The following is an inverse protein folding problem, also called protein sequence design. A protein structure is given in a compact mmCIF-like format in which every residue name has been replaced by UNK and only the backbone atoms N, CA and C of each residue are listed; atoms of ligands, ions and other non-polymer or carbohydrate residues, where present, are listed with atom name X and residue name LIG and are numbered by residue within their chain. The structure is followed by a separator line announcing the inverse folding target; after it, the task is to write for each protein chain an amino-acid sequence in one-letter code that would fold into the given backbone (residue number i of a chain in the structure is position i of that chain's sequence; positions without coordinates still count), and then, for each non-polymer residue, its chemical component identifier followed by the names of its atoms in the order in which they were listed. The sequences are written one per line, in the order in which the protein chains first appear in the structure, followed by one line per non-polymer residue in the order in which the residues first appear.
data_IF_479799824234
#
_entry.id   IF_479799824234
#
_cell.length_a   1.000
_cell.length_b   1.000
_cell.length_c   1.000
_cell.angle_alpha   90.00
_cell.angle_beta   90.00
_cell.angle_gamma   90.00
#
_symmetry.space_group_name_H-M   'P 1'
#
loop_
_entity.id
_entity.type
_entity.pdbx_description
1 polymer ?
#
# COMPACT_ATOMS: atom_id res chain seq x y z
N UNK A 1 20.14 -92.78 -12.80
CA UNK A 1 21.15 -93.11 -12.58
C UNK A 1 22.23 -92.56 -13.76
N UNK A 2 23.22 -91.42 -13.54
CA UNK A 2 23.62 -90.70 -13.90
C UNK A 2 25.05 -91.83 -14.46
N UNK A 3 25.33 -92.15 -15.46
CA UNK A 3 26.73 -92.90 -15.82
C UNK A 3 27.47 -91.53 -15.54
N UNK A 4 28.37 -91.76 -14.47
CA UNK A 4 29.39 -91.02 -14.27
C UNK A 4 30.70 -90.91 -15.95
N UNK A 5 29.97 -90.09 -16.61
CA UNK A 5 31.16 -89.88 -17.82
C UNK A 5 32.37 -89.94 -17.09
N UNK A 6 33.07 -91.00 -16.81
CA UNK A 6 34.62 -90.71 -16.41
C UNK A 6 35.49 -90.43 -17.98
N UNK A 7 35.89 -89.16 -17.99
CA UNK A 7 36.88 -89.41 -19.29
C UNK A 7 37.54 -90.03 -19.40
N UNK A 8 37.86 -91.46 -19.45
CA UNK A 8 39.08 -92.34 -19.78
C UNK A 8 39.78 -92.16 -20.77
N UNK A 9 40.80 -91.95 -20.67
CA UNK A 9 41.66 -91.78 -21.89
C UNK A 9 41.86 -93.14 -23.11
N UNK A 10 41.91 -94.09 -22.25
CA UNK A 10 41.49 -95.47 -23.03
C UNK A 10 40.04 -95.83 -22.47
N UNK A 11 39.51 -96.40 -23.10
CA UNK A 11 37.34 -97.20 -22.85
C UNK A 11 38.03 -98.34 -21.89
N UNK A 12 37.21 -97.96 -21.04
CA UNK A 12 37.34 -99.65 -20.32
C UNK A 12 37.15 -100.79 -20.99
N UNK A 13 36.55 -100.92 -21.96
CA UNK A 13 35.95 -101.56 -23.22
C UNK A 13 36.99 -102.54 -23.76
N UNK A 14 37.96 -101.20 -23.94
CA UNK A 14 38.62 -101.73 -24.83
C UNK A 14 40.10 -102.70 -24.33
N UNK A 15 40.24 -101.97 -22.88
CA UNK A 15 41.51 -102.61 -22.10
C UNK A 15 40.96 -104.34 -21.58
N UNK A 16 39.85 -104.63 -21.50
CA UNK A 16 38.82 -105.47 -21.04
C UNK A 16 38.83 -106.72 -22.02
N UNK A 17 38.67 -106.35 -23.31
CA UNK A 17 39.06 -106.53 -24.61
C UNK A 17 40.82 -106.88 -25.12
N UNK A 18 41.04 -106.48 -24.92
CA UNK A 18 42.68 -106.82 -25.07
C UNK A 18 43.18 -107.78 -23.89
N UNK A 19 42.70 -107.62 -22.85
CA UNK A 19 43.07 -108.73 -21.85
C UNK A 19 42.32 -109.72 -21.87
N UNK A 20 41.00 -109.97 -22.50
CA UNK A 20 40.57 -111.20 -22.71
C UNK A 20 41.17 -112.22 -23.96
N UNK A 21 41.47 -111.01 -25.12
CA UNK A 21 42.76 -111.31 -26.25
C UNK A 21 43.48 -111.89 -25.57
N UNK A 22 44.45 -111.03 -24.83
CA UNK A 22 45.89 -111.83 -24.34
C UNK A 22 45.10 -113.56 -23.42
N UNK A 23 44.62 -113.44 -23.01
CA UNK A 23 43.90 -114.71 -22.12
C UNK A 23 43.45 -115.67 -23.16
N UNK A 24 42.94 -115.66 -24.42
CA UNK A 24 43.12 -116.85 -25.25
C UNK A 24 44.51 -117.12 -25.89
N UNK A 25 45.26 -116.39 -26.43
CA UNK A 25 46.28 -116.25 -26.90
C UNK A 25 47.01 -117.12 -26.13
N UNK A 26 47.06 -116.98 -24.50
CA UNK A 26 47.63 -117.80 -23.45
C UNK A 26 47.08 -119.42 -23.62
N UNK A 27 45.82 -119.37 -24.02
CA UNK A 27 45.12 -120.77 -23.70
C UNK A 27 45.95 -121.71 -25.29
N UNK A 28 46.32 -120.44 -26.05
CA UNK A 28 46.20 -121.34 -27.46
C UNK A 28 48.07 -121.10 -27.91
N UNK A 29 49.08 -121.12 -26.84
CA UNK A 29 50.27 -121.23 -26.49
C UNK A 29 50.80 -119.93 -27.06
N UNK A 30 50.46 -119.17 -28.18
CA UNK A 30 50.80 -118.38 -28.97
C UNK A 30 51.62 -117.35 -28.19
N UNK A 31 52.80 -117.13 -28.38
CA UNK A 31 54.18 -116.19 -27.93
C UNK A 31 53.65 -115.00 -27.69
N UNK A 32 53.01 -114.31 -28.53
CA UNK A 32 52.28 -112.72 -28.50
C UNK A 32 51.40 -112.30 -27.38
N UNK A 33 50.87 -113.42 -26.44
CA UNK A 33 50.01 -113.45 -25.68
C UNK A 33 51.36 -113.11 -24.18
N UNK A 34 52.77 -113.18 -24.61
CA UNK A 34 53.76 -113.00 -23.05
C UNK A 34 53.79 -111.48 -23.94
N UNK A 35 53.95 -111.02 -24.79
CA UNK A 35 54.18 -109.85 -25.54
C UNK A 35 53.22 -108.83 -24.91
N UNK A 36 51.76 -109.50 -25.29
CA UNK A 36 50.41 -108.69 -25.11
C UNK A 36 50.21 -108.27 -23.49
N UNK A 37 50.98 -109.31 -22.43
CA UNK A 37 50.54 -109.03 -20.87
C UNK A 37 51.85 -108.35 -20.71
N UNK A 38 52.91 -108.68 -20.98
CA UNK A 38 53.89 -107.58 -20.47
C UNK A 38 53.65 -106.13 -20.68
N UNK A 39 53.27 -105.93 -22.22
CA UNK A 39 52.26 -104.69 -22.50
C UNK A 39 51.52 -103.91 -21.16
N UNK A 40 50.47 -105.17 -21.22
CA UNK A 40 49.50 -104.14 -20.49
C UNK A 40 49.76 -104.30 -19.02
N UNK A 41 50.77 -105.31 -18.36
CA UNK A 41 51.40 -104.83 -17.44
C UNK A 41 52.41 -103.74 -17.25
N UNK A 42 53.42 -103.55 -17.89
CA UNK A 42 53.81 -102.35 -17.70
C UNK A 42 52.96 -100.99 -17.84
N UNK A 43 51.89 -100.74 -18.65
CA UNK A 43 51.01 -99.57 -18.68
C UNK A 43 50.23 -99.56 -17.93
N UNK A 44 49.70 -100.70 -17.06
CA UNK A 44 48.86 -100.79 -16.06
C UNK A 44 48.79 -99.89 -14.60
N UNK A 45 50.57 -99.35 -14.18
CA UNK A 45 50.42 -98.81 -13.58
C UNK A 45 50.12 -96.87 -13.56
N UNK A 46 50.36 -97.13 -15.01
CA UNK A 46 50.46 -95.48 -15.75
C UNK A 46 49.08 -95.17 -15.89
N UNK A 47 47.92 -96.35 -15.84
CA UNK A 47 46.66 -96.00 -16.01
C UNK A 47 45.74 -95.63 -14.88
N UNK A 48 46.64 -96.12 -13.92
CA UNK A 48 46.04 -96.12 -12.23
C UNK A 48 46.52 -94.80 -11.77
N UNK A 49 47.48 -93.94 -12.18
CA UNK A 49 48.21 -93.10 -11.99
C UNK A 49 47.82 -92.28 -12.48
N UNK A 50 47.30 -92.28 -13.86
CA UNK A 50 46.70 -91.20 -14.59
C UNK A 50 44.70 -91.11 -13.84
N UNK A 51 44.09 -92.57 -13.35
CA UNK A 51 43.18 -92.71 -13.22
C UNK A 51 42.97 -91.75 -11.57
N UNK A 52 44.42 -91.78 -10.73
CA UNK A 52 44.06 -91.29 -9.76
C UNK A 52 44.12 -89.22 -9.79
N UNK A 53 45.10 -88.92 -10.45
CA UNK A 53 45.46 -87.72 -11.37
C UNK A 53 44.41 -87.00 -11.45
N UNK A 54 43.06 -87.86 -12.09
CA UNK A 54 41.58 -87.12 -13.06
C UNK A 54 41.01 -87.32 -11.95
N UNK A 55 40.67 -88.16 -10.65
CA UNK A 55 39.94 -87.94 -9.55
C UNK A 55 40.57 -86.87 -8.76
N UNK A 56 41.97 -86.74 -8.46
CA UNK A 56 42.41 -85.56 -7.76
C UNK A 56 41.75 -83.87 -8.47
N UNK A 57 41.90 -84.09 -9.61
CA UNK A 57 41.66 -82.51 -10.50
C UNK A 57 40.00 -82.58 -10.67
N UNK A 58 39.41 -83.37 -10.56
CA UNK A 58 37.73 -83.55 -10.70
C UNK A 58 37.87 -83.01 -9.07
N UNK A 59 38.07 -83.89 -8.09
CA UNK A 59 37.63 -83.40 -6.69
C UNK A 59 37.90 -81.60 -6.52
N UNK A 60 39.39 -81.29 -7.07
CA UNK A 60 39.80 -79.90 -6.85
C UNK A 60 38.54 -78.80 -7.72
N UNK A 61 38.43 -79.15 -8.88
CA UNK A 61 37.61 -78.82 -9.51
C UNK A 61 35.94 -78.61 -9.26
N UNK A 62 35.43 -79.47 -8.34
CA UNK A 62 34.53 -79.73 -7.47
C UNK A 62 34.35 -78.88 -6.44
N UNK A 63 35.30 -79.06 -5.86
CA UNK A 63 35.80 -78.14 -4.62
C UNK A 63 35.72 -76.70 -4.93
N UNK A 64 36.38 -76.26 -5.95
CA UNK A 64 36.09 -74.63 -6.28
C UNK A 64 35.43 -74.35 -6.66
N UNK A 65 34.58 -74.78 -7.48
CA UNK A 65 33.04 -74.89 -8.11
C UNK A 65 31.83 -74.55 -6.92
N UNK A 66 32.55 -75.41 -5.74
CA UNK A 66 31.01 -75.45 -4.92
C UNK A 66 31.61 -73.86 -3.81
N UNK A 67 32.93 -74.14 -3.98
CA UNK A 67 33.40 -72.16 -3.26
C UNK A 67 33.16 -71.67 -3.34
N UNK A 68 32.83 -71.47 -4.79
CA UNK A 68 32.38 -70.33 -6.01
C UNK A 68 31.18 -69.73 -5.55
N UNK A 69 30.25 -70.97 -5.73
CA UNK A 69 28.84 -70.98 -5.78
C UNK A 69 28.68 -70.94 -4.73
N UNK A 70 28.87 -71.15 -3.22
CA UNK A 70 28.66 -70.51 -2.54
C UNK A 70 29.01 -69.13 -2.27
N UNK A 71 29.93 -68.35 -2.60
CA UNK A 71 30.49 -67.09 -2.57
C UNK A 71 29.47 -66.36 -3.40
N UNK A 72 28.84 -66.85 -4.44
CA UNK A 72 28.07 -65.94 -5.23
C UNK A 72 26.34 -66.11 -4.90
N UNK A 73 26.14 -67.04 -4.10
CA UNK A 73 24.78 -67.49 -3.04
C UNK A 73 25.12 -66.34 -1.61
N UNK A 74 26.22 -65.76 -1.31
CA UNK A 74 26.42 -65.11 -0.40
C UNK A 74 26.03 -63.88 -1.05
N UNK A 75 26.68 -63.54 -2.17
CA UNK A 75 27.24 -62.15 -2.90
C UNK A 75 25.69 -61.96 -3.12
N UNK A 76 24.92 -62.91 -3.66
CA UNK A 76 23.26 -62.32 -4.12
C UNK A 76 22.77 -62.12 -2.71
N UNK A 77 22.80 -62.91 -1.88
CA UNK A 77 21.92 -62.86 -0.73
C UNK A 77 21.84 -61.52 0.36
N UNK A 78 23.54 -60.66 0.17
CA UNK A 78 23.95 -59.92 0.81
C UNK A 78 22.95 -58.52 -0.36
N UNK A 79 23.29 -58.54 -1.63
CA UNK A 79 22.81 -57.62 -2.54
C UNK A 79 21.14 -57.70 -2.17
N UNK A 80 20.74 -59.01 -2.16
CA UNK A 80 19.09 -58.63 -1.92
C UNK A 80 18.34 -57.74 -0.69
N UNK A 81 19.42 -58.01 0.09
CA UNK A 81 19.27 -57.66 1.39
C UNK A 81 19.40 -55.92 1.76
N UNK A 82 20.26 -55.19 0.75
CA UNK A 82 20.80 -54.21 0.17
C UNK A 82 19.66 -53.22 -0.48
N UNK A 83 19.03 -54.36 -1.49
CA UNK A 83 18.02 -53.69 -2.47
C UNK A 83 16.85 -53.32 -1.41
N UNK A 84 16.41 -54.24 -0.99
CA UNK A 84 15.33 -55.15 0.55
C UNK A 84 15.62 -53.00 1.18
N UNK A 85 16.26 -52.59 1.87
CA UNK A 85 16.48 -51.93 2.81
C UNK A 85 16.65 -50.46 1.88
N UNK A 86 17.22 -50.39 0.35
CA UNK A 86 17.14 -49.23 -0.29
C UNK A 86 15.32 -48.84 -0.73
N UNK A 87 14.67 -50.10 -1.13
CA UNK A 87 13.30 -50.12 -1.18
C UNK A 87 12.60 -49.45 0.07
N UNK A 88 13.18 -50.04 0.82
CA UNK A 88 12.23 -49.32 2.46
C UNK A 88 12.54 -47.93 2.64
N UNK A 89 13.75 -47.57 2.40
CA UNK A 89 14.26 -45.86 2.60
C UNK A 89 13.54 -44.91 1.41
N UNK A 90 13.31 -45.77 0.16
CA UNK A 90 12.98 -44.70 -0.91
C UNK A 90 11.33 -44.80 -0.63
N UNK A 91 10.58 -45.91 0.23
CA UNK A 91 9.16 -45.79 0.41
C UNK A 91 9.01 -44.59 1.30
N UNK A 92 9.92 -44.96 2.92
CA UNK A 92 9.85 -43.79 3.83
C UNK A 92 9.93 -42.45 3.33
N UNK A 93 11.01 -41.69 2.29
CA UNK A 93 11.34 -40.73 2.06
C UNK A 93 10.11 -40.14 1.40
N UNK A 94 9.72 -41.31 0.04
CA UNK A 94 8.11 -40.68 -0.52
C UNK A 94 6.73 -40.55 0.52
N UNK A 95 7.25 -41.24 1.38
CA UNK A 95 6.02 -40.74 2.35
C UNK A 95 6.42 -39.53 3.24
N UNK A 96 7.49 -39.25 3.21
CA UNK A 96 7.86 -37.85 4.49
C UNK A 96 7.96 -36.85 3.33
N UNK A 97 8.07 -37.61 1.62
CA UNK A 97 8.11 -36.06 0.39
C UNK A 97 6.55 -35.96 0.67
N UNK A 98 5.48 -36.53 0.49
CA UNK A 98 4.20 -36.39 0.18
C UNK A 98 3.54 -35.53 1.41
N UNK A 99 4.12 -36.04 2.53
CA UNK A 99 3.64 -35.74 3.89
C UNK A 99 3.88 -33.71 4.02
N UNK A 100 4.98 -33.59 3.38
CA UNK A 100 5.78 -32.40 2.93
C UNK A 100 4.54 -31.29 1.72
N UNK A 101 4.77 -32.12 0.79
CA UNK A 101 3.88 -31.52 -0.03
C UNK A 101 2.46 -30.98 0.38
N UNK A 102 1.32 -32.02 1.66
CA UNK A 102 0.30 -31.61 1.91
C UNK A 102 0.54 -30.32 2.72
N UNK A 103 1.46 -30.32 4.11
CA UNK A 103 1.69 -29.11 4.59
C UNK A 103 1.72 -27.92 3.53
N UNK A 104 1.86 -27.98 2.63
CA UNK A 104 2.72 -26.65 1.80
C UNK A 104 1.49 -26.36 1.49
N UNK A 105 0.92 -27.27 0.54
CA UNK A 105 -0.48 -26.93 0.02
C UNK A 105 -1.67 -25.72 1.57
N UNK A 106 -1.59 -26.72 2.77
CA UNK A 106 -1.94 -26.33 3.79
C UNK A 106 -1.76 -24.98 3.95
N UNK A 107 -0.17 -24.40 4.05
CA UNK A 107 -0.05 -23.13 4.30
C UNK A 107 -0.04 -22.37 3.21
N UNK A 108 0.02 -22.38 1.96
CA UNK A 108 -0.78 -22.14 0.96
C UNK A 108 -1.88 -21.17 1.28
N UNK A 109 -2.97 -22.41 1.54
CA UNK A 109 -4.65 -21.78 1.27
C UNK A 109 -4.79 -21.19 2.49
N UNK A 110 -3.63 -21.18 3.59
CA UNK A 110 -3.96 -20.42 5.03
C UNK A 110 -3.40 -19.08 5.03
N UNK A 111 -2.23 -19.14 4.01
CA UNK A 111 -1.34 -17.74 3.02
C UNK A 111 -2.31 -17.13 2.41
N UNK A 112 -3.23 -17.61 1.75
CA UNK A 112 -4.38 -17.12 0.66
C UNK A 112 -5.72 -16.52 1.25
N UNK A 113 -5.87 -17.15 2.52
CA UNK A 113 -7.16 -17.22 3.33
C UNK A 113 -6.85 -15.71 4.23
N UNK A 114 -4.92 -15.52 4.47
CA UNK A 114 -4.93 -14.02 5.36
C UNK A 114 -4.82 -12.73 4.60
N UNK A 115 -3.83 -13.00 3.31
CA UNK A 115 -4.11 -12.25 2.12
C UNK A 115 -5.25 -11.51 1.81
N UNK A 116 -6.31 -12.51 1.70
CA UNK A 116 -7.76 -12.09 1.36
C UNK A 116 -8.28 -11.40 2.62
N UNK A 117 -7.98 -11.99 3.80
CA UNK A 117 -8.74 -10.80 5.02
C UNK A 117 -7.68 -9.03 5.13
N UNK A 118 -6.66 -9.53 5.32
CA UNK A 118 -5.87 -8.22 4.59
C UNK A 118 -6.38 -7.40 3.40
N UNK A 119 -6.41 -7.67 2.20
CA UNK A 119 -7.21 -7.46 1.55
C UNK A 119 -8.49 -6.56 1.68
N UNK A 120 -9.81 -7.14 2.52
CA UNK A 120 -10.63 -6.53 3.40
C UNK A 120 -10.64 -5.49 3.94
N UNK A 121 -9.25 -5.82 5.04
CA UNK A 121 -9.41 -4.71 6.22
C UNK A 121 -8.87 -3.53 5.59
N UNK A 122 -7.66 -3.36 4.46
CA UNK A 122 -7.56 -2.18 3.75
C UNK A 122 -8.44 -1.43 2.75
N UNK A 123 -9.42 -2.28 2.50
CA UNK A 123 -10.74 -1.63 1.52
C UNK A 123 -11.53 -0.88 2.63
N UNK A 124 -11.62 -1.44 3.63
CA UNK A 124 -12.43 -0.43 4.81
C UNK A 124 -12.12 -0.04 5.48
N UNK A 125 -10.47 0.36 5.78
CA UNK A 125 -9.86 1.20 6.36
C UNK A 125 -9.83 2.47 5.11
N UNK A 126 -9.81 2.11 3.89
CA UNK A 126 -10.09 3.14 2.65
C UNK A 126 -11.39 3.80 2.68
N UNK A 127 -12.29 3.42 2.86
CA UNK A 127 -13.85 3.42 3.12
C UNK A 127 -14.17 4.52 4.33
N UNK A 128 -13.91 3.78 5.28
CA UNK A 128 -13.59 4.55 6.95
C UNK A 128 -13.17 6.12 6.94
N UNK A 129 -12.11 5.72 6.13
CA UNK A 129 -10.83 7.17 5.89
C UNK A 129 -11.57 8.09 4.79
N UNK A 130 -12.20 7.32 4.10
CA UNK A 130 -13.22 8.33 2.75
C UNK A 130 -14.56 8.66 3.21
N UNK A 131 -14.90 8.09 4.05
CA UNK A 131 -16.32 8.96 5.02
C UNK A 131 -16.02 9.89 6.05
N UNK A 132 -14.57 9.34 6.50
CA UNK A 132 -14.36 10.71 7.67
C UNK A 132 -13.71 11.63 6.78
N UNK A 133 -12.97 11.83 5.69
CA UNK A 133 -12.69 12.83 5.41
C UNK A 133 -13.65 13.88 4.74
N UNK A 134 -15.05 12.78 4.35
CA UNK A 134 -16.52 13.96 3.61
C UNK A 134 -16.99 14.49 4.89
N UNK A 135 -17.09 13.76 6.20
CA UNK A 135 -17.66 14.32 7.07
C UNK A 135 -16.85 15.78 7.72
N UNK A 136 -15.49 15.51 7.19
CA UNK A 136 -14.77 16.84 7.96
C UNK A 136 -15.00 18.00 7.13
N UNK A 137 -14.71 17.24 5.73
CA UNK A 137 -15.19 18.28 4.58
C UNK A 137 -16.57 19.02 4.99
N UNK A 138 -17.37 18.45 5.17
CA UNK A 138 -18.74 19.16 5.47
C UNK A 138 -18.91 19.62 6.68
N UNK A 139 -18.01 19.74 7.54
CA UNK A 139 -18.09 20.50 8.78
C UNK A 139 -17.70 21.83 8.80
N UNK A 140 -16.52 20.99 7.99
CA UNK A 140 -15.69 22.54 7.64
C UNK A 140 -16.26 24.10 6.75
N UNK A 141 -17.01 23.15 5.37
CA UNK A 141 -18.22 23.68 4.85
C UNK A 141 -19.44 24.29 5.83
N UNK A 142 -20.33 23.43 6.97
CA UNK A 142 -20.43 24.39 7.43
C UNK A 142 -20.38 25.66 8.46
N UNK A 143 -19.28 25.72 8.68
CA UNK A 143 -18.49 26.69 9.70
C UNK A 143 -18.09 27.56 8.76
N UNK A 144 -17.45 27.91 7.40
CA UNK A 144 -17.60 28.63 6.62
C UNK A 144 -19.19 29.37 6.88
N UNK A 145 -20.03 28.58 5.73
CA UNK A 145 -21.34 28.78 6.20
C UNK A 145 -22.29 29.98 6.84
N UNK A 146 -21.95 29.36 8.14
CA UNK A 146 -21.84 30.41 9.31
C UNK A 146 -21.16 31.39 9.83
N UNK A 147 -20.17 31.49 9.43
CA UNK A 147 -19.32 32.77 9.61
C UNK A 147 -19.56 33.35 8.56
N UNK A 148 -19.74 33.31 7.38
CA UNK A 148 -20.60 34.29 6.40
C UNK A 148 -21.56 34.38 6.57
N UNK A 149 -22.37 33.67 7.09
CA UNK A 149 -23.80 34.55 7.52
C UNK A 149 -23.59 35.50 8.46
N UNK A 150 -23.31 35.15 9.07
CA UNK A 150 -22.95 36.14 10.46
C UNK A 150 -22.02 37.31 10.17
N UNK A 151 -21.50 36.83 9.30
CA UNK A 151 -20.63 38.56 8.67
C UNK A 151 -21.59 39.29 7.69
N UNK A 152 -22.66 38.72 7.02
CA UNK A 152 -23.66 39.45 6.10
C UNK A 152 -24.38 39.84 7.37
N UNK A 153 -25.57 38.99 8.05
CA UNK A 153 -25.94 40.00 9.16
C UNK A 153 -25.60 40.80 9.86
N UNK A 154 -24.31 40.73 10.18
CA UNK A 154 -23.51 42.32 10.81
C UNK A 154 -23.54 43.39 9.82
N UNK A 155 -23.06 43.26 8.52
CA UNK A 155 -22.70 44.18 7.67
C UNK A 155 -24.40 44.75 7.36
N UNK A 156 -25.37 43.86 7.19
CA UNK A 156 -26.76 44.27 6.84
C UNK A 156 -27.15 45.08 8.20
N UNK A 157 -26.71 45.09 9.61
CA UNK A 157 -26.94 46.03 10.78
C UNK A 157 -25.98 46.71 10.67
N UNK A 158 -25.36 46.87 10.04
CA UNK A 158 -24.19 48.55 10.31
C UNK A 158 -24.72 49.06 8.80
N UNK A 159 -25.25 48.77 7.95
CA UNK A 159 -25.58 49.54 6.49
C UNK A 159 -27.21 50.06 7.65
N UNK A 160 -28.28 49.11 7.85
CA UNK A 160 -29.16 49.84 8.75
C UNK A 160 -28.38 51.17 9.73
N UNK A 161 -27.84 50.60 10.23
CA UNK A 161 -27.72 52.23 11.10
C UNK A 161 -26.89 53.02 10.57
N UNK A 162 -26.29 53.08 9.60
CA UNK A 162 -25.55 53.92 8.95
C UNK A 162 -26.27 54.95 8.21
N UNK A 163 -27.55 54.13 7.69
CA UNK A 163 -28.79 54.97 7.37
C UNK A 163 -29.38 55.25 7.86
N UNK A 164 -29.80 55.00 8.99
CA UNK A 164 -30.24 55.72 10.24
C UNK A 164 -29.77 56.84 10.77
N UNK A 165 -28.27 57.03 10.66
CA UNK A 165 -27.63 58.46 10.95
C UNK A 165 -27.64 59.29 9.94
N UNK A 166 -27.61 58.78 8.78
CA UNK A 166 -27.54 59.43 7.33
C UNK A 166 -29.13 60.36 7.70
N UNK A 167 -29.98 59.77 7.83
CA UNK A 167 -30.97 60.06 7.61
C UNK A 167 -31.46 61.06 8.55
N UNK A 168 -30.84 61.17 10.09
CA UNK A 168 -30.65 62.18 11.68
C UNK A 168 -29.99 63.23 10.79
N UNK A 169 -29.07 62.83 10.08
CA UNK A 169 -27.66 63.98 9.78
C UNK A 169 -28.53 65.15 8.81
N UNK A 170 -29.17 64.61 7.52
CA UNK A 170 -30.37 65.23 7.09
C UNK A 170 -31.27 65.97 7.55
N UNK A 171 -32.20 65.29 8.33
CA UNK A 171 -32.64 65.83 8.85
C UNK A 171 -32.49 66.98 10.10
N UNK A 172 -31.65 67.21 10.59
CA UNK A 172 -30.48 68.28 11.24
C UNK A 172 -30.03 68.72 10.44
N UNK A 173 -29.91 69.12 9.37
CA UNK A 173 -29.40 69.78 8.08
C UNK A 173 -30.21 70.80 7.55
N UNK A 174 -31.41 69.97 7.52
CA UNK A 174 -32.73 70.41 7.19
C UNK A 174 -33.17 71.84 7.81
N UNK A 175 -33.47 71.51 9.29
CA UNK A 175 -33.90 72.32 10.99
C UNK A 175 -32.87 73.22 10.48
N UNK A 176 -31.46 73.08 10.57
CA UNK A 176 -30.62 74.18 10.00
C UNK A 176 -30.65 74.93 9.55
N UNK A 177 -31.16 74.98 8.44
CA UNK A 177 -31.23 75.35 6.97
C UNK A 177 -32.39 76.27 7.53
N UNK A 178 -33.27 75.76 7.96
CA UNK A 178 -35.00 76.39 8.31
C UNK A 178 -34.97 77.72 9.29
N UNK A 179 -33.95 76.92 9.93
CA UNK A 179 -33.04 78.08 11.35
C UNK A 179 -32.79 79.32 10.82
N UNK A 180 -31.87 78.91 9.91
CA UNK A 180 -30.84 79.90 9.39
C UNK A 180 -31.43 81.30 8.24
N UNK A 181 -32.40 80.45 7.58
CA UNK A 181 -33.44 81.32 7.01
C UNK A 181 -34.78 81.99 7.74
N UNK A 182 -34.99 81.15 8.46
CA UNK A 182 -35.91 82.28 10.08
C UNK A 182 -35.25 83.43 10.16
N UNK A 183 -34.01 83.31 10.91
CA UNK A 183 -33.21 84.26 11.53
C UNK A 183 -32.34 85.22 10.78
N UNK A 184 -32.22 85.03 9.16
CA UNK A 184 -32.05 85.76 7.89
C UNK A 184 -33.24 86.69 8.01
N UNK A 185 -34.61 85.91 7.65
CA UNK A 185 -36.21 86.93 7.57
C UNK A 185 -35.97 87.84 8.90
N UNK A 186 -35.94 87.45 9.89
CA UNK A 186 -35.67 88.48 11.38
C UNK A 186 -34.96 89.56 11.30
N UNK A 187 -33.59 89.16 10.51
CA UNK A 187 -32.71 90.11 10.66
C UNK A 187 -32.94 90.90 9.76
N UNK A 188 -33.59 91.05 8.51
CA UNK A 188 -34.07 91.94 7.30
C UNK A 188 -35.41 92.73 8.07
N UNK A 189 -36.16 91.92 8.65
CA UNK A 189 -37.89 92.77 9.41
C UNK A 189 -36.84 93.43 10.30
N UNK A 190 -36.34 93.36 11.03
CA UNK A 190 -35.46 94.24 12.08
C UNK A 190 -34.62 95.21 11.58
N UNK A 191 -34.16 95.08 10.56
CA UNK A 191 -33.07 95.64 9.71
C UNK A 191 -34.19 96.88 8.77
N UNK A 192 -35.66 96.22 8.77
CA UNK A 192 -36.37 97.36 7.63
C UNK A 192 -36.97 98.31 8.64
N UNK A 193 -37.58 97.52 10.24
CA UNK A 193 -38.16 98.74 11.47
C UNK A 193 -37.12 99.69 11.39
N UNK A 194 -35.83 99.16 11.65
CA UNK A 194 -35.07 100.16 11.86
C UNK A 194 -35.24 101.26 10.65
N UNK A 195 -34.94 100.67 9.64
CA UNK A 195 -34.82 101.85 8.58
C UNK A 195 -35.99 103.15 9.05
N UNK A 196 -37.01 102.14 9.19
CA UNK A 196 -38.65 102.85 9.15
C UNK A 196 -38.61 103.97 10.33
N UNK A 197 -38.26 103.07 11.25
CA UNK A 197 -38.04 103.77 12.90
C UNK A 197 -36.83 105.36 12.21
N UNK A 198 -35.82 105.01 11.78
CA UNK A 198 -35.15 106.12 11.43
C UNK A 198 -35.63 107.24 10.76
N UNK A 199 -35.88 106.84 9.48
CA UNK A 199 -37.35 107.62 8.48
C UNK A 199 -38.20 108.46 9.30
N UNK A 200 -38.77 108.00 10.10
CA UNK A 200 -40.06 108.49 11.40
C UNK A 200 -38.86 109.42 12.11
N UNK A 201 -37.60 109.14 12.98
CA UNK A 201 -36.78 110.59 13.12
C UNK A 201 -36.01 111.31 12.78
N UNK A 202 -36.25 111.08 11.32
CA UNK A 202 -35.47 112.25 10.06
C UNK A 202 -36.91 113.08 10.05
N UNK A 203 -38.09 112.37 9.68
CA UNK A 203 -38.99 113.32 9.19
C UNK A 203 -39.78 113.87 10.55
N UNK A 204 -39.74 114.03 11.76
CA UNK A 204 -40.06 114.43 13.21
C UNK A 204 -38.87 115.43 12.95
N UNK A 205 -37.54 115.37 13.20
CA UNK A 205 -36.55 116.38 12.71
C UNK A 205 -36.97 117.20 11.83
N UNK A 206 -37.01 116.83 10.18
CA UNK A 206 -37.45 117.86 9.72
C UNK A 206 -38.52 118.81 10.00
N UNK A 207 -39.59 118.15 10.65
CA UNK A 207 -40.68 118.70 10.76
C UNK A 207 -40.10 119.94 12.13
N UNK A 208 -39.69 119.42 13.33
CA UNK A 208 -39.23 120.02 14.04
C UNK A 208 -38.36 121.54 13.42
N UNK A 209 -37.47 121.08 12.71
CA UNK A 209 -36.95 122.15 12.03
C UNK A 209 -37.80 123.21 11.40
N UNK A 210 -38.39 122.74 10.85
CA UNK A 210 -39.02 123.74 9.79
C UNK A 210 -40.27 124.41 10.87
N UNK A 211 -40.51 123.34 11.88
CA UNK A 211 -41.49 124.76 12.91
C UNK A 211 -40.08 125.87 13.61
N UNK A 212 -39.06 125.61 13.46
CA UNK A 212 -38.07 126.35 14.31
C UNK A 212 -38.06 127.39 13.12
N UNK A 213 -37.68 127.11 12.08
CA UNK A 213 -37.87 128.13 10.79
C UNK A 213 -38.89 128.88 10.32
N UNK A 214 -40.00 128.43 11.03
CA UNK A 214 -41.50 128.98 10.83
C UNK A 214 -41.23 130.32 12.01
N UNK A 215 -40.77 129.57 13.14
CA UNK A 215 -40.39 130.46 14.59
C UNK A 215 -39.54 131.66 14.14
N UNK A 216 -38.62 130.94 13.45
CA UNK A 216 -37.55 132.62 13.27
C UNK A 216 -37.84 133.17 12.27
N UNK A 217 -38.60 133.26 11.62
CA UNK A 217 -39.51 133.64 10.16
C UNK A 217 -40.29 134.99 11.08
N UNK A 218 -41.31 134.06 11.81
CA UNK A 218 -41.68 134.86 12.70
C UNK A 218 -41.46 135.80 13.46
N UNK A 219 -40.29 135.69 13.92
CA UNK A 219 -39.25 136.77 14.72
C UNK A 219 -38.36 137.38 14.28
N UNK A 220 -38.25 137.25 12.67
CA UNK A 220 -37.84 138.20 11.68
C UNK A 220 -38.71 139.30 11.42
N UNK A 221 -40.04 138.80 10.96
CA UNK A 221 -41.00 139.59 10.57
C UNK A 221 -41.33 140.33 11.76
N UNK A 222 -40.89 139.89 12.58
CA UNK A 222 -41.31 140.59 14.23
C UNK A 222 -40.37 142.20 14.21
N UNK A 223 -38.91 141.72 14.21
CA UNK A 223 -37.95 142.35 13.42
C UNK A 223 -37.66 143.21 12.44
N UNK A 224 -38.98 143.44 11.67
CA UNK A 224 -38.65 144.21 10.74
C UNK A 224 -40.05 145.11 10.21
N UNK A 225 -40.81 145.17 11.70
CA UNK A 225 -42.20 145.56 11.73
C UNK A 225 -41.87 146.92 13.08
N UNK A 226 -40.53 146.88 13.76
CA UNK A 226 -40.57 147.48 14.67
C UNK A 226 -39.51 148.61 15.45
N UNK A 227 -39.24 149.26 13.90
CA UNK A 227 -38.33 150.47 13.35
C UNK A 227 -39.73 151.97 13.99
N UNK A 228 -39.93 152.25 14.90
CA UNK A 228 -40.64 153.26 15.27
C UNK A 228 -41.16 153.68 16.81
N UNK A 229 -40.14 154.31 17.74
CA UNK A 229 -40.87 155.02 18.88
C UNK A 229 -39.62 155.23 20.13
N UNK A 230 -39.32 156.16 20.25
CA UNK A 230 -38.93 157.10 21.65
C UNK A 230 -39.42 156.67 22.95
N UNK A 231 -37.91 156.00 23.90
CA UNK A 231 -36.98 157.55 24.73
C UNK A 231 -37.62 157.10 25.71
N UNK A 232 -36.45 157.35 27.02
CA UNK A 232 -35.34 157.70 27.24
C UNK A 232 -35.34 157.80 28.73
N UNK A 233 -33.92 158.09 29.47
CA UNK A 233 -33.39 158.69 30.51
C UNK A 233 -33.06 157.39 31.45
N UNK A 234 -31.75 157.13 32.16
CA UNK A 234 -30.73 158.28 32.73
C UNK A 234 -29.33 157.28 32.29
#
# INVERSE_FOLDING_TARGET
MEKELAIQCVPAEMLQRLKALADRLWEDKNPASVHLNAILEEFEPDLKTLGHIIKEYEADYAGRLAFNEREHAQKESRLREEISDFSRRLFELDKEHAAGLKKIEELKAALNAREAVLSELKSKTLEDGSELNSKYVDKMQELYDRVNRKELEMLARWEEKNSGLDAKVQVLESDFAAKVKQFSLRERALEEDFKARKAELIKTFDRIRADLEAREKALAAHGKNGAGGKGGGL
#
